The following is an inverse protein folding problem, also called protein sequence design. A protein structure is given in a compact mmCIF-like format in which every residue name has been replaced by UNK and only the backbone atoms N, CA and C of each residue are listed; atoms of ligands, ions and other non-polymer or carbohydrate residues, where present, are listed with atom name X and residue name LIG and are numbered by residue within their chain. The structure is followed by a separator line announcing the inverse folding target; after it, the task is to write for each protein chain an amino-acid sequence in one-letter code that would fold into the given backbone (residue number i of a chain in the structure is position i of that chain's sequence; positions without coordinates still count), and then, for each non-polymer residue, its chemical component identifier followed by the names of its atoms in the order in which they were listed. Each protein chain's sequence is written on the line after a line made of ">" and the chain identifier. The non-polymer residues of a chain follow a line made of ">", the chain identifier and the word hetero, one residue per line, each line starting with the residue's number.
data_IF_758838569932
#
_entry.id   IF_758838569932
#
_cell.length_a   1.000
_cell.length_b   1.000
_cell.length_c   1.000
_cell.angle_alpha   90.00
_cell.angle_beta   90.00
_cell.angle_gamma   90.00
#
_symmetry.space_group_name_H-M   'P 1'
#
loop_
_entity.id
_entity.type
_entity.pdbx_description
1 polymer ?
#
# COMPACT_ATOMS: atom_id res chain seq x y z
N UNK A 1 2.37 -10.55 21.43
CA UNK A 1 3.14 -9.37 21.85
C UNK A 1 1.97 -8.54 22.63
N UNK A 2 2.44 -7.48 23.64
CA UNK A 2 1.72 -6.71 24.72
C UNK A 2 2.48 -5.72 24.24
N UNK A 3 1.84 -4.13 24.66
CA UNK A 3 2.06 -2.76 24.09
C UNK A 3 1.90 -2.45 25.58
N UNK A 4 2.58 -1.75 26.39
CA UNK A 4 3.00 -0.89 27.34
C UNK A 4 1.97 0.36 27.14
N UNK A 5 2.11 0.88 26.39
CA UNK A 5 1.09 2.18 25.61
C UNK A 5 0.79 2.24 24.40
N UNK A 6 0.24 3.26 23.92
CA UNK A 6 -0.16 3.65 22.49
C UNK A 6 0.63 4.31 21.52
N UNK A 7 1.86 4.37 22.38
CA UNK A 7 3.19 5.35 21.79
C UNK A 7 3.63 3.79 21.00
N UNK A 8 4.35 2.91 21.85
CA UNK A 8 4.81 1.76 21.51
C UNK A 8 4.05 1.34 20.07
N UNK A 9 2.80 0.82 20.59
CA UNK A 9 1.72 0.34 19.20
C UNK A 9 2.11 0.74 17.92
N UNK A 10 1.83 2.27 17.77
CA UNK A 10 2.56 3.09 17.13
C UNK A 10 3.52 3.01 16.12
N UNK A 11 4.92 3.02 16.98
CA UNK A 11 6.18 2.53 17.11
C UNK A 11 6.43 1.20 15.89
N UNK A 12 5.06 0.49 16.04
CA UNK A 12 5.41 -0.87 15.84
C UNK A 12 4.42 -0.89 14.41
N UNK A 13 3.41 0.06 14.25
CA UNK A 13 3.21 -0.10 13.05
C UNK A 13 3.63 0.69 12.42
N UNK A 14 4.66 1.81 12.50
CA UNK A 14 5.84 2.45 11.79
C UNK A 14 6.42 1.23 11.25
N UNK A 15 7.05 0.18 12.03
CA UNK A 15 8.15 -0.64 11.46
C UNK A 15 7.49 -1.47 10.82
N UNK A 16 6.41 -1.83 10.46
CA UNK A 16 5.85 -2.84 9.90
C UNK A 16 5.09 -2.47 8.67
N UNK A 17 5.24 -1.00 8.12
CA UNK A 17 4.58 -0.23 7.23
C UNK A 17 5.41 0.19 6.73
N UNK A 18 6.53 0.51 7.01
CA UNK A 18 7.68 1.31 6.56
C UNK A 18 8.16 0.52 5.12
N UNK A 19 8.82 0.86 4.31
CA UNK A 19 9.48 0.29 3.46
C UNK A 19 10.92 0.19 4.17
N UNK A 20 11.70 -0.67 3.26
CA UNK A 20 12.62 -0.94 3.43
C UNK A 20 13.44 -0.34 2.99
N UNK A 21 14.34 0.53 3.52
CA UNK A 21 15.72 1.07 3.06
C UNK A 21 16.60 0.35 2.17
N UNK A 22 16.83 0.42 0.71
CA UNK A 22 18.22 -0.48 0.20
C UNK A 22 19.54 -0.09 1.24
N UNK A 23 20.96 -0.82 0.66
CA UNK A 23 21.73 -0.55 1.79
C UNK A 23 22.25 0.69 1.23
N UNK A 24 22.47 1.35 0.00
CA UNK A 24 22.78 2.72 -0.70
C UNK A 24 21.81 3.68 -0.23
N UNK A 25 20.79 3.51 0.41
CA UNK A 25 19.67 4.03 0.89
C UNK A 25 20.00 4.57 2.30
N UNK A 26 20.29 3.09 2.90
CA UNK A 26 20.29 3.59 4.62
C UNK A 26 21.57 3.98 4.84
N UNK A 27 22.58 3.75 3.92
CA UNK A 27 24.39 5.11 3.90
C UNK A 27 23.87 6.31 3.58
N UNK A 28 22.87 6.36 2.94
CA UNK A 28 22.56 8.24 2.27
C UNK A 28 21.99 8.81 3.51
N UNK A 29 20.91 7.85 4.20
CA UNK A 29 20.18 8.78 5.65
C UNK A 29 21.05 8.47 6.86
N UNK A 30 21.98 7.53 7.06
CA UNK A 30 22.40 7.66 8.06
C UNK A 30 23.78 9.02 7.92
N UNK A 31 24.05 9.11 6.65
CA UNK A 31 24.97 10.42 6.69
C UNK A 31 23.87 11.53 6.79
N UNK A 32 22.69 11.92 6.41
CA UNK A 32 22.32 12.60 6.56
C UNK A 32 21.67 13.06 8.17
N UNK A 33 21.37 11.91 8.58
CA UNK A 33 21.35 12.03 10.16
C UNK A 33 22.80 12.36 11.03
N UNK A 34 23.61 12.00 10.62
CA UNK A 34 25.41 12.45 11.24
C UNK A 34 24.90 14.26 10.88
N UNK A 35 24.59 14.77 9.36
CA UNK A 35 24.50 15.77 9.64
C UNK A 35 23.37 16.94 10.25
N UNK A 36 22.45 16.20 10.32
CA UNK A 36 21.37 16.77 11.26
C UNK A 36 21.91 16.63 12.79
N UNK A 37 22.60 15.70 13.21
CA UNK A 37 23.01 16.28 14.32
C UNK A 37 24.13 17.41 14.93
N UNK A 38 24.57 17.62 14.16
CA UNK A 38 25.64 18.81 13.78
C UNK A 38 25.37 19.78 13.46
N UNK A 39 24.34 20.09 12.44
CA UNK A 39 23.32 21.08 12.73
C UNK A 39 22.10 21.32 13.89
N UNK A 40 21.88 20.81 14.30
CA UNK A 40 20.81 20.82 15.40
C UNK A 40 20.83 21.89 16.52
N UNK A 41 19.86 22.57 16.13
CA UNK A 41 19.49 23.87 16.95
C UNK A 41 19.05 23.84 18.67
N UNK A 42 18.92 22.77 19.12
CA UNK A 42 18.67 22.58 20.38
C UNK A 42 19.06 20.51 20.55
N UNK A 43 19.57 20.49 21.71
CA UNK A 43 19.90 19.73 22.50
C UNK A 43 18.87 18.11 22.57
N UNK A 44 17.02 18.99 22.33
CA UNK A 44 16.55 17.91 21.95
C UNK A 44 16.06 17.29 20.83
N UNK A 45 16.60 18.44 19.91
CA UNK A 45 16.42 17.73 18.43
C UNK A 45 17.35 17.31 18.19
N UNK A 46 18.94 17.13 19.07
CA UNK A 46 20.13 16.53 18.79
C UNK A 46 19.75 15.15 19.30
N UNK A 47 19.03 14.57 20.54
CA UNK A 47 18.66 14.00 20.90
C UNK A 47 17.61 12.89 20.17
N UNK A 48 16.85 13.39 19.46
CA UNK A 48 16.29 12.69 18.34
C UNK A 48 16.76 12.32 17.22
N UNK A 49 17.86 12.89 16.87
CA UNK A 49 18.48 12.53 15.30
C UNK A 49 19.19 11.59 16.01
N UNK A 50 20.49 11.34 16.85
CA UNK A 50 20.90 10.32 17.97
C UNK A 50 19.73 9.31 17.73
N UNK A 51 18.55 8.91 18.60
CA UNK A 51 17.84 8.15 18.90
C UNK A 51 17.57 7.38 17.12
N UNK A 52 16.82 8.30 15.94
CA UNK A 52 17.20 8.03 14.92
C UNK A 52 18.22 7.11 14.29
N UNK A 53 19.55 8.04 14.16
CA UNK A 53 20.79 7.78 14.02
C UNK A 53 21.11 6.42 14.13
N UNK A 54 20.97 5.76 15.46
CA UNK A 54 21.41 4.60 16.07
C UNK A 54 20.20 3.40 15.46
N UNK A 55 19.08 3.77 15.42
CA UNK A 55 18.10 2.72 14.88
C UNK A 55 18.65 2.49 13.59
N UNK A 56 19.25 3.43 13.03
CA UNK A 56 19.69 2.73 11.14
C UNK A 56 21.46 1.97 11.04
N UNK A 57 21.95 2.54 12.32
CA UNK A 57 23.14 1.71 12.36
C UNK A 57 22.75 0.38 12.62
N UNK A 58 22.10 0.30 13.34
CA UNK A 58 21.20 -1.23 14.31
C UNK A 58 21.13 -2.00 12.91
N UNK A 59 20.87 -1.39 11.88
CA UNK A 59 19.30 -1.80 10.97
C UNK A 59 21.47 -2.35 9.82
N UNK A 60 22.10 -1.17 9.94
CA UNK A 60 22.64 -1.68 9.11
C UNK A 60 24.54 -2.68 9.04
N UNK A 61 23.60 -3.51 10.61
CA UNK A 61 24.99 -4.52 10.98
C UNK A 61 23.95 -5.91 11.51
N UNK A 62 22.44 -5.41 10.74
CA UNK A 62 21.74 -6.70 10.96
C UNK A 62 22.24 -7.51 9.88
N UNK A 63 21.76 -9.07 10.03
CA UNK A 63 22.26 -10.11 9.22
C UNK A 63 21.35 -10.39 8.24
N UNK A 64 19.73 -10.26 8.88
CA UNK A 64 18.58 -10.97 7.73
C UNK A 64 18.50 -9.55 6.76
N UNK A 65 18.92 -8.30 7.07
CA UNK A 65 18.48 -6.68 6.16
C UNK A 65 20.11 -6.93 5.11
N UNK A 66 20.89 -7.26 5.29
CA UNK A 66 22.38 -7.44 4.19
C UNK A 66 22.00 -8.67 3.69
N UNK A 67 21.46 -9.74 4.10
CA UNK A 67 21.34 -10.68 3.34
C UNK A 67 19.78 -11.00 2.33
N UNK A 68 19.14 -9.53 2.38
CA UNK A 68 17.57 -9.65 2.00
C UNK A 68 16.70 -10.21 2.64
N UNK A 69 17.23 -10.71 3.45
CA UNK A 69 15.73 -11.61 4.47
C UNK A 69 14.54 -10.75 5.34
N UNK A 70 14.83 -9.37 4.94
CA UNK A 70 14.04 -8.49 5.64
C UNK A 70 12.29 -8.85 5.04
N UNK A 71 11.25 -8.78 5.58
CA UNK A 71 10.27 -8.62 5.18
C UNK A 71 9.51 -7.43 4.12
N UNK A 72 9.46 -7.08 3.45
CA UNK A 72 8.44 -6.06 2.44
C UNK A 72 7.77 -5.40 3.27
N UNK A 73 8.33 -3.70 3.28
CA UNK A 73 6.91 -3.02 4.15
C UNK A 73 5.61 -3.01 3.94
N UNK A 74 4.73 -3.29 4.48
CA UNK A 74 2.78 -3.28 4.15
C UNK A 74 2.64 -2.09 2.99
N UNK A 75 3.32 -0.91 3.41
CA UNK A 75 3.65 0.45 2.51
C UNK A 75 3.81 0.05 1.07
N UNK A 76 4.60 -0.07 0.56
CA UNK A 76 5.13 -0.99 -0.60
C UNK A 76 4.74 -1.73 -1.28
N UNK A 77 4.14 -2.61 -0.46
CA UNK A 77 3.02 -3.98 -1.13
C UNK A 77 1.50 -3.50 -1.60
N UNK A 78 1.10 -2.25 -0.33
CA UNK A 78 -0.37 -1.48 -0.85
C UNK A 78 -0.08 -0.96 -2.26
N UNK A 79 1.11 0.42 -1.63
CA UNK A 79 1.25 1.18 -3.04
C UNK A 79 1.52 0.12 -4.68
N UNK A 80 2.15 -1.07 -4.53
CA UNK A 80 2.71 -1.50 -5.78
C UNK A 80 1.30 -2.36 -6.11
N UNK A 81 0.29 -2.61 -5.57
CA UNK A 81 -1.09 -3.14 -5.87
C UNK A 81 -1.75 -2.21 -6.30
N UNK A 82 -1.91 -1.26 -6.07
CA UNK A 82 -2.21 0.29 -6.51
C UNK A 82 -1.44 0.39 -7.98
N UNK A 83 -0.57 0.62 -7.92
CA UNK A 83 0.31 1.12 -9.05
C UNK A 83 0.00 -0.11 -10.55
N UNK A 84 -0.05 -1.40 -9.92
CA UNK A 84 -0.32 -2.22 -11.31
C UNK A 84 -1.86 -2.36 -11.50
N UNK A 85 -3.33 -2.27 -10.13
CA UNK A 85 -4.12 -2.28 -10.81
C UNK A 85 -4.55 -1.28 -11.69
N UNK A 86 -3.93 0.28 -11.39
CA UNK A 86 -4.38 1.44 -12.23
C UNK A 86 -3.91 1.89 -13.35
N UNK A 87 -2.81 0.97 -13.80
CA UNK A 87 -2.10 0.88 -14.98
C UNK A 87 -3.45 0.12 -16.02
N UNK A 88 -3.74 -1.36 -15.31
CA UNK A 88 -5.07 -2.82 -15.57
C UNK A 88 -6.07 -1.55 -16.21
N UNK A 89 -6.39 -0.26 -15.01
CA UNK A 89 -7.85 0.34 -15.22
C UNK A 89 -7.73 1.04 -16.28
N UNK A 90 -6.62 1.80 -16.60
CA UNK A 90 -6.50 2.64 -17.68
C UNK A 90 -6.16 2.01 -18.90
N UNK A 91 -5.66 0.85 -19.10
CA UNK A 91 -6.19 -0.37 -20.07
C UNK A 91 -7.25 -1.06 -20.57
N UNK A 92 -8.34 -1.05 -19.41
CA UNK A 92 -9.66 -1.39 -19.61
C UNK A 92 -10.54 -0.32 -19.71
N UNK A 93 -10.30 0.61 -19.94
CA UNK A 93 -11.12 2.35 -19.90
C UNK A 93 -11.02 2.58 -21.10
N UNK A 94 -9.61 3.03 -21.78
CA UNK A 94 -9.36 3.23 -22.95
C UNK A 94 -8.94 2.38 -24.04
N UNK A 95 -10.18 2.78 -25.01
CA UNK A 95 -9.30 2.27 -26.44
C UNK A 95 -8.29 2.47 -26.89
N UNK A 96 -7.08 1.50 -27.46
CA UNK A 96 -6.33 1.49 -28.33
C UNK A 96 -6.54 1.62 -29.61
N UNK A 97 -6.01 2.47 -30.39
CA UNK A 97 -5.87 1.99 -32.04
C UNK A 97 -5.37 0.59 -32.15
N UNK A 98 -4.22 0.85 -31.38
CA UNK A 98 -3.17 -0.86 -31.99
C UNK A 98 -3.65 -1.53 -30.76
N UNK A 99 -4.34 -2.75 -30.86
CA UNK A 99 -5.11 -3.60 -29.78
C UNK A 99 -3.84 -4.22 -28.92
N UNK A 100 -2.56 -3.74 -28.22
CA UNK A 100 -1.37 -3.75 -28.10
C UNK A 100 -1.13 -5.11 -27.57
N UNK A 101 -2.25 -5.21 -26.78
CA UNK A 101 -2.34 -6.82 -25.83
C UNK A 101 -2.32 -8.09 -26.51
N UNK A 102 -3.49 -7.81 -27.70
CA UNK A 102 -3.45 -9.42 -28.56
C UNK A 102 -2.73 -9.24 -29.78
N UNK A 103 -1.72 -7.87 -30.32
CA UNK A 103 -0.99 -8.04 -31.24
C UNK A 103 0.54 -8.22 -30.87
N UNK A 104 0.56 -8.00 -28.90
CA UNK A 104 2.09 -8.20 -29.03
C UNK A 104 2.59 -9.46 -27.86
N UNK A 105 3.14 -10.53 -28.10
CA UNK A 105 3.14 -11.29 -27.08
C UNK A 105 4.13 -10.46 -26.19
N UNK A 106 5.23 -9.33 -25.87
CA UNK A 106 5.58 -8.69 -24.70
C UNK A 106 4.07 -7.96 -24.00
N UNK A 107 3.41 -7.77 -24.65
CA UNK A 107 2.30 -6.22 -23.92
C UNK A 107 1.39 -7.45 -23.55
N UNK A 108 1.00 -8.79 -23.62
CA UNK A 108 0.13 -9.69 -23.36
C UNK A 108 0.69 -10.00 -22.17
N UNK A 109 1.91 -10.79 -21.67
CA UNK A 109 3.00 -11.26 -21.04
C UNK A 109 2.73 -10.09 -19.65
N UNK A 110 3.21 -9.19 -19.93
CA UNK A 110 3.38 -7.87 -18.77
C UNK A 110 1.83 -7.64 -18.65
N UNK A 111 0.70 -8.06 -18.95
CA UNK A 111 -0.52 -7.82 -18.66
C UNK A 111 -1.42 -8.89 -17.64
N UNK A 112 -1.18 -9.81 -18.10
CA UNK A 112 -0.79 -11.01 -17.37
C UNK A 112 0.41 -11.27 -16.23
N UNK A 113 1.54 -10.86 -15.91
CA UNK A 113 2.15 -10.42 -15.24
C UNK A 113 1.91 -9.45 -13.94
N UNK A 114 1.36 -8.20 -14.32
CA UNK A 114 0.48 -7.01 -13.72
C UNK A 114 -1.08 -7.95 -12.69
N UNK A 115 -1.78 -8.84 -13.92
CA UNK A 115 -2.47 -9.77 -13.00
C UNK A 115 -2.19 -10.51 -11.84
N UNK A 116 -1.24 -11.11 -11.74
CA UNK A 116 -0.51 -11.88 -10.96
C UNK A 116 0.34 -11.08 -10.02
N UNK A 117 0.68 -9.82 -10.37
CA UNK A 117 1.01 -8.69 -8.90
C UNK A 117 0.00 -8.68 -8.30
N UNK A 118 -0.81 -8.28 -8.62
CA UNK A 118 -2.07 -7.73 -7.89
C UNK A 118 -2.36 -8.79 -6.61
N UNK A 119 -3.12 -10.23 -7.63
CA UNK A 119 -3.67 -11.07 -6.14
C UNK A 119 -2.26 -11.75 -5.78
N UNK A 120 -1.23 -12.00 -5.71
CA UNK A 120 0.05 -11.80 -5.23
C UNK A 120 -0.06 -10.87 -3.99
N UNK A 121 0.53 -10.31 -4.39
CA UNK A 121 0.32 -9.10 -3.26
C UNK A 121 -1.06 -9.15 -1.97
N UNK A 122 -1.85 -9.07 -3.07
CA UNK A 122 -3.64 -9.22 -2.52
C UNK A 122 -3.78 -10.31 -1.26
N UNK A 123 -2.83 -11.36 -1.46
CA UNK A 123 -2.61 -12.91 -0.59
C UNK A 123 -1.30 -12.83 -0.19
N UNK A 124 -0.51 -11.86 0.16
CA UNK A 124 0.52 -11.48 1.10
C UNK A 124 0.48 -10.96 1.92
N UNK A 125 -1.20 -9.65 2.32
CA UNK A 125 -1.12 -8.61 2.76
C UNK A 125 -2.44 -9.28 3.39
N UNK A 126 -3.12 -10.19 3.49
CA UNK A 126 -3.76 -10.94 3.94
C UNK A 126 -3.76 -12.83 4.38
N UNK A 127 -2.14 -12.97 4.48
CA UNK A 127 -1.94 -13.89 4.80
C UNK A 127 -2.21 -14.64 6.12
N UNK A 128 -2.51 -15.73 6.62
CA UNK A 128 -3.01 -16.02 7.94
C UNK A 128 -2.07 -16.62 8.63
N UNK A 129 -0.70 -16.76 8.03
CA UNK A 129 0.26 -17.77 8.38
C UNK A 129 0.98 -16.12 9.39
N UNK A 130 1.10 -16.83 10.91
CA UNK A 130 1.73 -15.90 11.87
C UNK A 130 2.71 -15.39 11.83
N UNK A 131 3.25 -15.86 11.08
CA UNK A 131 5.34 -15.87 10.23
C UNK A 131 4.99 -14.81 9.88
N UNK A 132 4.17 -13.70 9.50
CA UNK A 132 4.05 -13.36 7.90
C UNK A 132 4.08 -11.92 8.87
N UNK A 133 4.73 -11.08 8.08
CA UNK A 133 4.31 -9.62 8.04
C UNK A 133 3.03 -9.38 6.94
N UNK A 134 1.68 -9.54 7.80
CA UNK A 134 0.72 -9.25 6.95
C UNK A 134 -0.14 -8.21 7.40
N UNK A 135 -1.20 -7.83 6.74
CA UNK A 135 -1.76 -6.13 7.57
C UNK A 135 -3.37 -6.85 7.97
N UNK A 136 -3.63 -8.30 7.34
CA UNK A 136 -4.45 -8.77 8.57
C UNK A 136 -3.85 -9.08 9.73
N UNK A 137 -2.18 -9.83 10.26
CA UNK A 137 -1.15 -9.44 11.71
C UNK A 137 -1.88 -8.66 12.19
N UNK A 138 -1.15 -7.34 11.51
CA UNK A 138 -1.63 -5.88 12.13
C UNK A 138 -2.24 -5.73 12.35
N UNK A 139 -3.60 -5.76 11.66
CA UNK A 139 -4.72 -5.46 11.98
C UNK A 139 -5.41 -5.74 13.46
N UNK A 140 -5.21 -7.37 13.55
CA UNK A 140 -5.98 -7.97 14.60
C UNK A 140 -4.87 -7.92 15.90
N UNK A 141 -3.62 -7.24 16.12
CA UNK A 141 -3.12 -6.24 16.92
C UNK A 141 -3.52 -5.46 17.01
N UNK A 142 -3.30 -4.84 16.60
CA UNK A 142 -3.30 -3.15 16.71
C UNK A 142 -4.71 -2.58 16.87
N UNK A 143 -6.22 -2.86 16.58
CA UNK A 143 -7.29 -2.98 15.82
C UNK A 143 -7.75 -2.12 17.63
N UNK A 144 -7.66 -3.16 18.37
CA UNK A 144 -8.38 -3.22 19.87
C UNK A 144 -8.23 -1.93 20.50
N UNK A 145 -5.79 -2.17 20.12
CA UNK A 145 -5.53 -0.07 20.82
C UNK A 145 -6.29 0.92 20.40
N UNK A 146 -6.48 1.49 19.14
CA UNK A 146 -7.12 1.92 18.29
C UNK A 146 -8.15 2.33 18.70
N UNK A 147 -9.17 1.09 18.94
CA UNK A 147 -10.46 1.43 19.30
C UNK A 147 -10.69 1.90 21.05
N UNK A 148 -9.70 1.94 21.49
CA UNK A 148 -9.73 1.82 23.03
C UNK A 148 -9.12 3.85 23.02
N UNK A 149 -8.33 3.85 22.51
CA UNK A 149 -7.55 5.82 22.04
C UNK A 149 -8.70 6.04 21.62
N UNK A 150 -9.96 5.66 20.80
CA UNK A 150 -10.98 6.39 19.91
C UNK A 150 -10.56 6.80 18.78
N UNK A 151 -9.84 6.09 18.54
CA UNK A 151 -9.13 6.57 16.71
C UNK A 151 -9.75 6.05 15.69
N UNK A 152 -10.67 4.90 16.04
CA UNK A 152 -11.49 4.38 15.12
C UNK A 152 -12.99 4.18 15.84
N UNK A 153 -14.09 3.75 14.93
CA UNK A 153 -15.55 4.07 15.15
C UNK A 153 -15.46 2.25 15.38
N UNK A 154 -16.31 2.30 16.31
CA UNK A 154 -16.65 0.55 16.66
C UNK A 154 -17.45 -0.29 15.86
N UNK A 155 -18.22 0.34 15.19
CA UNK A 155 -18.71 -0.27 13.82
C UNK A 155 -17.63 -0.84 12.67
N UNK A 156 -17.34 -0.20 12.58
CA UNK A 156 -15.70 0.01 11.42
C UNK A 156 -14.92 -1.00 12.08
N UNK A 157 -14.26 -1.07 12.78
CA UNK A 157 -13.96 -2.11 13.56
C UNK A 157 -14.63 -3.04 13.08
N UNK A 158 -15.53 -3.75 14.19
CA UNK A 158 -16.59 -5.17 13.94
C UNK A 158 -16.94 -5.44 12.60
N UNK A 159 -16.85 -4.34 11.47
CA UNK A 159 -17.15 -5.13 10.04
C UNK A 159 -15.71 -5.09 9.67
N UNK A 160 -14.55 -4.78 10.04
CA UNK A 160 -13.88 -5.08 9.13
C UNK A 160 -13.56 -6.53 9.92
N UNK A 161 -13.19 -6.75 10.64
CA UNK A 161 -12.85 -7.96 11.89
C UNK A 161 -14.05 -9.24 11.14
N UNK A 162 -15.04 -8.80 10.85
CA UNK A 162 -15.96 -9.86 9.79
C UNK A 162 -16.01 -9.89 8.50
N UNK A 163 -15.30 -8.91 8.07
CA UNK A 163 -14.50 -9.37 6.86
C UNK A 163 -13.25 -10.03 6.67
N UNK A 164 -12.37 -10.38 7.88
CA UNK A 164 -11.32 -10.94 8.22
C UNK A 164 -11.54 -12.35 8.53
N UNK A 165 -13.08 -12.79 8.90
CA UNK A 165 -13.43 -14.08 9.81
C UNK A 165 -12.85 -15.29 8.70
N UNK A 166 -12.04 -15.61 9.61
CA UNK A 166 -11.75 -17.35 8.33
C UNK A 166 -12.14 -17.80 7.85
N UNK A 167 -13.74 -18.22 8.33
CA UNK A 167 -14.50 -18.97 7.41
C UNK A 167 -16.12 -18.43 6.50
N UNK A 168 -16.44 -17.22 7.66
CA UNK A 168 -17.59 -16.86 6.81
C UNK A 168 -17.25 -15.47 6.12
N UNK A 169 -15.98 -14.99 6.60
CA UNK A 169 -15.60 -13.24 5.79
C UNK A 169 -15.79 -13.26 4.47
N UNK A 170 -15.66 -12.28 4.08
CA UNK A 170 -15.08 -11.35 2.93
C UNK A 170 -13.81 -12.11 1.87
N UNK A 171 -12.56 -12.17 2.96
CA UNK A 171 -11.52 -13.13 2.10
C UNK A 171 -11.31 -14.01 2.26
N UNK A 172 -12.55 -14.78 1.91
CA UNK A 172 -12.75 -16.72 1.51
C UNK A 172 -12.89 -16.96 0.00
N UNK A 173 -12.58 -18.04 -0.04
CA UNK A 173 -12.31 -18.31 -1.76
C UNK A 173 -14.24 -18.38 -2.38
N UNK A 174 -14.95 -18.49 -1.36
CA UNK A 174 -16.20 -18.47 -1.13
C UNK A 174 -16.67 -17.21 -1.50
N UNK A 175 -16.46 -16.06 -0.52
CA UNK A 175 -16.75 -14.87 -0.72
C UNK A 175 -15.81 -13.61 -1.56
N UNK A 176 -14.31 -13.69 -1.62
CA UNK A 176 -13.82 -12.96 -2.62
C UNK A 176 -13.34 -13.18 -3.80
N UNK A 177 -13.56 -12.92 -4.69
CA UNK A 177 -13.00 -13.39 -5.96
C UNK A 177 -11.57 -13.31 -6.64
N UNK A 178 -10.88 -12.27 -5.33
CA UNK A 178 -9.03 -12.47 -5.03
C UNK A 178 -8.88 -13.73 -4.74
N UNK A 179 -9.47 -13.66 -3.35
CA UNK A 179 -9.06 -14.75 -2.46
C UNK A 179 -9.11 -16.49 -3.62
N UNK A 180 -10.45 -16.76 -4.55
CA UNK A 180 -10.56 -17.64 -5.22
C UNK A 180 -9.82 -17.88 -6.22
N UNK A 181 -9.28 -16.58 -7.17
CA UNK A 181 -8.22 -16.12 -8.08
C UNK A 181 -6.79 -16.78 -7.57
N UNK A 182 -6.34 -16.19 -6.96
CA UNK A 182 -4.90 -16.52 -5.96
C UNK A 182 -4.97 -18.37 -5.84
N UNK A 183 -5.85 -18.45 -4.76
CA UNK A 183 -5.82 -20.00 -4.75
C UNK A 183 -5.87 -21.28 -5.84
N UNK A 184 -6.84 -20.66 -7.16
CA UNK A 184 -7.53 -21.81 -8.03
C UNK A 184 -6.41 -21.20 -9.23
N UNK A 185 -5.90 -20.32 -9.36
CA UNK A 185 -5.07 -19.87 -10.22
C UNK A 185 -3.39 -20.06 -10.33
N UNK A 186 -3.60 -19.09 -8.92
CA UNK A 186 -1.89 -19.40 -8.86
C UNK A 186 -1.16 -20.69 -7.94
N UNK A 187 -2.15 -21.61 -7.25
CA UNK A 187 -2.12 -22.82 -6.21
C UNK A 187 -2.30 -24.05 -7.11
N UNK A 188 -3.22 -24.03 -8.35
CA UNK A 188 -3.75 -25.23 -8.87
C UNK A 188 -3.88 -24.99 -10.40
N UNK A 189 -3.67 -25.71 -11.24
CA UNK A 189 -3.29 -25.18 -12.86
C UNK A 189 -5.25 -25.91 -13.17
N UNK A 190 -6.07 -24.87 -12.76
CA UNK A 190 -7.76 -25.42 -12.97
C UNK A 190 -8.15 -24.21 -13.84
N UNK A 191 -9.04 -23.71 -14.33
CA UNK A 191 -9.52 -23.09 -15.37
C UNK A 191 -9.73 -22.01 -14.81
N UNK A 192 -8.94 -20.78 -15.17
CA UNK A 192 -9.32 -19.64 -14.32
C UNK A 192 -10.47 -18.94 -14.49
N UNK A 193 -10.89 -18.54 -13.12
CA UNK A 193 -12.18 -17.95 -13.17
C UNK A 193 -12.37 -17.08 -13.85
N UNK A 194 -13.24 -16.32 -14.60
CA UNK A 194 -13.09 -14.89 -15.09
C UNK A 194 -12.85 -13.72 -13.93
N UNK A 195 -12.08 -12.78 -14.08
CA UNK A 195 -11.88 -11.54 -13.72
C UNK A 195 -12.98 -10.83 -13.68
N UNK A 196 -13.78 -10.53 -12.78
CA UNK A 196 -14.43 -9.75 -12.40
C UNK A 196 -13.63 -8.43 -11.58
N UNK A 197 -12.88 -7.38 -12.23
CA UNK A 197 -12.23 -6.52 -11.91
C UNK A 197 -13.12 -5.11 -10.92
N UNK A 198 -14.58 -5.38 -11.22
CA UNK A 198 -15.37 -4.57 -10.19
C UNK A 198 -15.06 -5.23 -8.83
N UNK A 199 -15.58 -6.59 -8.83
CA UNK A 199 -15.65 -7.14 -7.54
C UNK A 199 -14.20 -7.30 -6.69
N UNK A 200 -13.27 -7.17 -7.41
CA UNK A 200 -11.53 -6.83 -6.84
C UNK A 200 -11.46 -5.59 -6.07
N UNK A 201 -11.96 -4.55 -6.91
CA UNK A 201 -11.83 -3.49 -6.56
C UNK A 201 -12.94 -2.89 -4.71
N UNK A 202 -13.98 -3.49 -4.98
CA UNK A 202 -14.54 -3.95 -3.77
C UNK A 202 -13.85 -4.20 -2.39
N UNK A 203 -13.30 -5.64 -2.70
CA UNK A 203 -12.06 -6.16 -1.77
C UNK A 203 -11.02 -5.77 -1.45
N UNK A 204 -10.61 -4.70 -2.67
CA UNK A 204 -9.51 -3.65 -2.40
C UNK A 204 -9.62 -2.46 -1.83
N UNK A 205 -10.73 -1.96 -1.56
CA UNK A 205 -11.40 -0.93 -0.66
C UNK A 205 -11.33 -1.21 0.12
N UNK A 206 -12.09 -2.11 0.90
CA UNK A 206 -11.61 -2.72 2.71
C UNK A 206 -9.67 -2.89 2.62
N UNK A 207 -9.48 -3.09 1.84
CA UNK A 207 -7.82 -3.28 2.59
C UNK A 207 -7.64 -1.92 2.90
N UNK A 208 -7.41 -1.06 1.40
CA UNK A 208 -6.84 0.47 1.73
C UNK A 208 -7.36 1.34 3.05
N UNK A 209 -8.97 0.80 2.99
CA UNK A 209 -9.80 1.28 4.67
C UNK A 209 -8.54 0.60 5.85
N UNK A 210 -8.99 -0.15 5.26
CA UNK A 210 -7.95 -1.57 6.95
C UNK A 210 -6.65 -0.41 6.81
N UNK A 211 -5.63 -0.21 5.93
CA UNK A 211 -4.72 0.22 6.18
C UNK A 211 -4.44 1.51 6.32
N UNK A 212 -5.28 2.46 5.45
CA UNK A 212 -5.70 3.35 6.05
C UNK A 212 -5.61 4.50 7.55
N UNK A 213 -6.47 3.39 8.19
CA UNK A 213 -7.17 3.37 9.67
C UNK A 213 -5.37 3.26 10.40
N UNK A 214 -4.48 2.47 10.14
CA UNK A 214 -3.75 2.25 10.74
C UNK A 214 -2.45 3.24 10.42
N UNK A 215 -2.20 3.82 9.18
CA UNK A 215 -1.41 4.53 9.13
C UNK A 215 -1.70 6.38 9.84
N UNK A 216 -2.76 6.72 9.29
CA UNK A 216 -3.55 8.11 9.84
C UNK A 216 -3.54 7.87 11.38
N UNK A 217 -3.35 6.68 12.28
CA UNK A 217 -3.44 6.93 13.35
C UNK A 217 -2.29 6.78 14.14
N UNK A 218 -0.93 6.09 13.07
CA UNK A 218 0.39 6.18 13.60
C UNK A 218 1.64 6.93 13.53
N UNK A 219 0.91 7.79 12.19
CA UNK A 219 2.09 8.52 11.26
C UNK A 219 1.26 9.71 10.79
N UNK A 220 2.34 10.56 9.55
CA UNK A 220 1.37 11.35 9.31
C UNK A 220 0.90 11.53 7.77
N UNK A 221 1.09 10.27 7.39
CA UNK A 221 0.68 9.27 6.00
C UNK A 221 1.87 9.59 5.30
N UNK A 222 1.24 9.43 3.69
CA UNK A 222 2.51 8.86 2.70
C UNK A 222 2.49 10.12 1.79
N UNK A 223 3.16 10.49 1.65
CA UNK A 223 3.14 11.51 0.57
C UNK A 223 3.77 11.42 -0.65
N UNK A 224 2.98 11.94 -1.32
CA UNK A 224 3.63 11.88 -2.87
C UNK A 224 3.74 10.13 -3.36
N UNK A 225 2.73 8.81 -3.02
CA UNK A 225 2.78 7.32 -2.82
C UNK A 225 3.36 7.08 -4.36
N UNK A 226 3.05 7.96 -5.36
CA UNK A 226 2.98 7.23 -6.91
C UNK A 226 3.77 7.78 -7.53
N UNK A 227 4.44 7.46 -8.90
CA UNK A 227 4.92 7.87 -9.75
C UNK A 227 4.27 8.39 -10.47
N UNK A 228 5.26 9.44 -10.68
CA UNK A 228 4.37 10.77 -11.70
C UNK A 228 4.45 10.33 -13.38
N UNK A 229 3.57 10.62 -13.68
CA UNK A 229 3.33 10.26 -15.18
C UNK A 229 4.28 10.25 -15.98
N UNK A 230 5.39 11.26 -16.09
CA UNK A 230 6.62 11.03 -17.18
C UNK A 230 6.98 10.02 -16.84
N UNK A 231 6.64 9.00 -15.88
CA UNK A 231 7.35 7.75 -15.97
C UNK A 231 6.64 6.60 -15.91
N UNK A 232 5.20 7.02 -16.12
CA UNK A 232 4.03 5.50 -16.29
C UNK A 232 4.74 4.91 -17.45
N UNK A 233 4.12 5.49 -18.55
CA UNK A 233 4.17 4.99 -20.03
C UNK A 233 5.66 5.05 -21.02
N UNK A 234 6.55 5.27 -20.00
CA UNK A 234 8.12 5.82 -20.86
C UNK A 234 8.37 4.56 -21.50
N UNK A 235 8.90 4.23 -22.58
CA UNK A 235 9.19 3.26 -23.17
C UNK A 235 7.89 2.47 -24.19
N UNK A 236 7.05 3.43 -24.12
CA UNK A 236 5.64 2.87 -24.95
C UNK A 236 5.31 3.58 -26.11
N UNK A 237 6.00 4.67 -26.71
CA UNK A 237 5.86 5.91 -27.27
C UNK A 237 5.76 5.21 -28.42
N UNK A 238 6.39 4.08 -28.64
CA UNK A 238 6.31 3.43 -30.21
C UNK A 238 4.93 2.56 -30.93
N UNK A 239 4.29 2.21 -29.98
CA UNK A 239 2.99 1.58 -29.67
C UNK A 239 1.49 2.94 -29.56
N UNK A 240 1.59 3.79 -28.63
CA UNK A 240 0.37 4.45 -28.81
C UNK A 240 0.98 6.07 -28.74
N UNK A 241 -0.15 6.63 -29.58
CA UNK A 241 0.12 8.39 -30.00
C UNK A 241 -0.04 9.21 -28.58
N UNK A 242 0.24 10.13 -28.76
CA UNK A 242 0.31 11.36 -27.50
C UNK A 242 -1.14 11.56 -26.93
N UNK A 243 -2.32 11.28 -27.84
CA UNK A 243 -3.60 11.53 -27.18
C UNK A 243 -4.21 10.34 -26.41
N UNK A 244 -3.37 8.97 -26.89
CA UNK A 244 -3.59 7.54 -26.11
C UNK A 244 -3.26 7.66 -25.35
N UNK A 245 -1.50 8.30 -24.61
CA UNK A 245 -0.64 8.23 -23.93
C UNK A 245 -1.68 9.12 -23.13
N UNK A 246 -1.89 10.56 -23.01
CA UNK A 246 -2.88 11.39 -22.39
C UNK A 246 -3.81 10.56 -21.88
N UNK A 247 -4.90 10.08 -22.40
CA UNK A 247 -5.95 9.28 -21.55
C UNK A 247 -6.15 8.54 -20.98
N UNK A 248 -4.82 7.44 -21.17
CA UNK A 248 -4.33 6.39 -20.33
C UNK A 248 -3.79 7.19 -18.93
N UNK A 249 -3.17 8.52 -19.09
CA UNK A 249 -2.76 8.64 -18.00
C UNK A 249 -4.13 9.30 -16.71
N UNK A 250 -4.82 9.78 -17.84
CA UNK A 250 -6.02 10.32 -16.76
C UNK A 250 -6.85 9.09 -16.60
N UNK A 251 -6.97 8.20 -17.04
CA UNK A 251 -7.82 6.78 -17.18
C UNK A 251 -7.04 6.61 -15.26
N UNK A 252 -5.80 6.54 -15.63
CA UNK A 252 -4.87 6.06 -14.38
C UNK A 252 -5.29 6.66 -13.27
N UNK A 253 -5.30 8.31 -13.50
CA UNK A 253 -5.44 9.37 -12.49
C UNK A 253 -7.02 9.04 -11.81
N UNK A 254 -8.15 8.94 -12.40
CA UNK A 254 -8.99 8.61 -12.05
C UNK A 254 -9.02 7.32 -10.57
N UNK A 255 -8.73 6.22 -11.38
CA UNK A 255 -8.45 5.20 -10.68
C UNK A 255 -7.53 5.58 -9.34
N UNK A 256 -6.73 6.18 -9.26
CA UNK A 256 -6.11 6.84 -8.11
C UNK A 256 -6.75 7.46 -6.97
N UNK A 257 -8.07 8.31 -7.71
CA UNK A 257 -9.02 9.71 -7.34
C UNK A 257 -9.85 8.56 -6.33
N UNK A 258 -10.27 6.91 -6.92
CA UNK A 258 -10.91 6.13 -6.32
C UNK A 258 -10.25 5.87 -5.01
N UNK A 259 -9.03 5.35 -4.98
CA UNK A 259 -8.11 5.04 -4.30
C UNK A 259 -8.21 5.94 -3.11
N UNK A 260 -7.74 6.95 -3.24
CA UNK A 260 -7.79 7.95 -2.19
C UNK A 260 -8.83 8.50 -1.63
N UNK A 261 -10.35 8.25 -2.26
CA UNK A 261 -11.66 7.79 -1.41
C UNK A 261 -11.79 7.05 -0.61
N UNK A 262 -11.46 5.77 -1.35
CA UNK A 262 -11.61 4.34 -0.34
C UNK A 262 -11.06 4.40 1.08
N UNK A 263 -9.88 5.00 1.03
CA UNK A 263 -9.06 5.67 2.24
C UNK A 263 -9.72 6.50 3.07
N UNK A 264 -10.57 6.76 2.69
CA UNK A 264 -11.54 7.92 3.45
C UNK A 264 -12.65 7.67 3.92
N UNK A 265 -13.30 6.59 3.37
CA UNK A 265 -14.90 6.48 3.28
C UNK A 265 -14.99 5.17 4.57
N UNK A 266 -15.97 4.63 4.97
CA UNK A 266 -16.05 3.62 6.01
C UNK A 266 -16.72 2.97 5.30
N UNK A 267 -15.64 1.55 5.15
CA UNK A 267 -16.67 0.75 5.05
C UNK A 267 -17.88 -0.15 5.08
N UNK A 268 -18.12 0.28 6.39
CA UNK A 268 -19.31 -0.40 6.95
C UNK A 268 -20.80 0.29 6.34
N UNK A 269 -20.89 1.63 5.90
CA UNK A 269 -21.63 3.04 5.55
C UNK A 269 -21.59 3.27 4.52
N UNK A 270 -20.20 3.52 3.67
CA UNK A 270 -20.06 4.19 2.35
C UNK A 270 -19.96 5.87 2.50
N UNK A 271 -19.98 6.05 4.33
CA UNK A 271 -20.02 7.35 4.38
C UNK A 271 -18.55 7.94 4.37
N UNK A 272 -18.27 9.64 4.45
CA UNK A 272 -16.72 10.08 4.16
C UNK A 272 -16.56 10.00 5.61
N UNK A 273 -15.38 9.53 6.28
CA UNK A 273 -14.37 9.66 7.44
C UNK A 273 -14.00 11.33 6.89
N UNK A 274 -14.45 11.90 8.08
CA UNK A 274 -13.93 13.20 8.23
C UNK A 274 -11.97 13.44 9.22
N UNK A 275 -11.69 12.24 9.09
CA UNK A 275 -10.39 12.37 9.97
C UNK A 275 -9.71 12.38 8.53
N UNK A 276 -8.00 12.33 9.24
CA UNK A 276 -6.96 12.26 8.03
C UNK A 276 -7.00 10.36 7.38
N UNK A 277 -6.57 10.87 6.10
CA UNK A 277 -6.58 9.76 5.42
C UNK A 277 -5.21 8.60 5.26
N UNK A 278 -4.84 8.01 4.35
CA UNK A 278 -3.29 7.09 4.38
C UNK A 278 -2.46 8.20 3.42
N UNK A 279 -3.37 9.14 2.49
CA UNK A 279 -2.56 10.01 1.49
C UNK A 279 -2.58 11.44 1.97
N UNK A 280 -1.46 12.18 1.84
CA UNK A 280 -0.86 13.76 2.58
C UNK A 280 -0.41 13.99 0.74
N UNK A 281 -1.37 15.36 0.55
CA UNK A 281 -1.10 16.23 -0.37
C UNK A 281 -0.47 18.00 0.50
N UNK A 282 0.40 17.89 0.74
CA UNK A 282 0.94 19.14 0.84
C UNK A 282 0.82 20.43 -0.34
N UNK A 283 -0.30 21.26 0.64
CA UNK A 283 0.37 22.80 -0.24
C UNK A 283 0.90 23.73 0.28
N UNK A 284 1.48 24.15 -0.18
CA UNK A 284 2.34 25.53 0.36
C UNK A 284 1.75 26.77 0.07
N UNK A 285 1.17 27.66 0.39
CA UNK A 285 0.64 28.91 0.62
C UNK A 285 1.83 29.77 0.72
N UNK A 286 2.53 30.48 -0.71
CA UNK A 286 2.99 31.46 -0.11
C UNK A 286 2.63 32.58 -0.07
N UNK A 287 2.04 32.92 0.98
CA UNK A 287 1.98 34.45 1.23
C UNK A 287 2.66 35.34 0.58
N UNK A 288 3.06 36.01 -0.35
CA UNK A 288 4.19 37.25 -0.62
C UNK A 288 3.30 38.44 0.25
N UNK A 289 3.70 39.35 0.90
CA UNK A 289 3.58 39.98 1.45
C UNK A 289 3.66 41.31 0.94
#
# INVERSE_FOLDING_TARGET
>A
MIFNNSSEAKEYVVLKTNRLLNKNELDDVINDCEGKIIDAYSEESKELWIEELTKYKELSVNQDFIDGLLPQGIDELIIEMIEWRSMIYAFQKIETKRNAFEESAFFAQWYLGAIYGVFSIFGKLLSKDSRDNSLRKLWELISPIMLKDGACLKHEVHYINECLNVKKGLFTNNNSKAMLFRNKFVSHNEAAPKIVWEDIDNDISVIIRMWSLLVSWSSFGIVQPFRGDRYIFRGTEAMFDDVEVKSLLRARQDYLDMVAAWSKTYVHSGEVDKGRGAFVNFKVEIKVR
#
